data_IF_647213621802
#
_entry.id   IF_647213621802
#
_cell.length_a   1.000
_cell.length_b   1.000
_cell.length_c   1.000
_cell.angle_alpha   90.00
_cell.angle_beta   90.00
_cell.angle_gamma   90.00
#
_symmetry.space_group_name_H-M   'P 1'
#
loop_
_entity.id
_entity.type
_entity.pdbx_description
1 polymer ?
#
# COMPACT_ATOMS: atom_id res chain seq x y z
N UNK A 1 -10.60 -14.06 11.81
CA UNK A 1 -11.78 -13.06 10.76
C UNK A 1 -11.15 -10.88 11.23
N UNK A 2 -11.65 -11.29 12.77
CA UNK A 2 -11.22 -9.66 13.04
C UNK A 2 -10.47 -9.07 12.59
N UNK A 3 -9.00 -9.99 13.19
CA UNK A 3 -7.51 -9.73 12.99
C UNK A 3 -7.35 -9.03 11.48
N UNK A 4 -7.63 -10.24 10.87
CA UNK A 4 -7.37 -9.94 9.22
C UNK A 4 -8.01 -8.54 8.41
N UNK A 5 -9.50 -8.50 8.96
CA UNK A 5 -10.19 -6.82 8.61
C UNK A 5 -9.21 -5.70 9.26
N UNK A 6 -8.99 -6.05 10.44
CA UNK A 6 -8.22 -4.93 11.33
C UNK A 6 -6.70 -4.31 10.66
N UNK A 7 -5.88 -5.76 10.32
CA UNK A 7 -4.63 -5.85 9.20
C UNK A 7 -5.31 -4.77 7.82
N UNK A 8 -6.17 -5.14 7.25
CA UNK A 8 -6.47 -4.52 6.11
C UNK A 8 -7.25 -3.68 6.31
N UNK A 9 -7.67 -2.85 7.55
CA UNK A 9 -8.25 -1.27 8.20
C UNK A 9 -6.83 -0.62 7.84
N UNK A 10 -5.92 -1.17 8.93
CA UNK A 10 -4.72 -0.15 9.50
C UNK A 10 -3.90 -0.39 7.82
N UNK A 11 -3.47 -1.33 7.03
CA UNK A 11 -2.77 -1.13 5.54
C UNK A 11 -3.26 0.10 4.76
N UNK A 12 -4.70 0.28 4.89
CA UNK A 12 -5.14 0.66 4.02
C UNK A 12 -5.30 2.38 4.67
N UNK A 13 -5.34 2.78 5.66
CA UNK A 13 -5.07 4.11 6.63
C UNK A 13 -3.78 3.80 6.31
N UNK A 14 -2.87 3.26 6.77
CA UNK A 14 -1.29 4.19 5.93
C UNK A 14 -1.52 4.51 4.66
N UNK A 15 -2.46 3.53 3.54
CA UNK A 15 -1.70 3.70 2.20
C UNK A 15 -2.45 5.22 1.59
N UNK A 16 -4.00 5.55 2.60
CA UNK A 16 -4.26 7.00 2.67
C UNK A 16 -3.58 8.43 3.06
N UNK A 17 -2.58 7.98 4.33
CA UNK A 17 -1.76 8.91 5.16
C UNK A 17 -0.89 9.27 3.81
N UNK A 18 -0.30 8.07 3.40
CA UNK A 18 0.84 8.34 2.65
C UNK A 18 0.76 9.10 1.27
N UNK A 19 -0.61 8.67 0.44
CA UNK A 19 -0.89 9.76 -0.34
C UNK A 19 -1.48 11.02 -0.07
N UNK A 20 -2.25 11.41 1.11
CA UNK A 20 -2.17 13.06 1.88
C UNK A 20 -0.90 13.53 1.84
N UNK A 21 -0.07 12.56 2.26
CA UNK A 21 1.53 13.56 2.81
C UNK A 21 2.08 13.86 1.11
N UNK A 22 2.05 13.13 0.23
CA UNK A 22 2.59 13.48 -1.23
C UNK A 22 1.76 15.05 -1.66
N UNK A 23 0.41 14.91 -1.59
CA UNK A 23 -0.29 15.67 -1.62
C UNK A 23 -0.09 16.59 -0.71
N UNK A 24 0.22 17.18 0.02
CA UNK A 24 0.44 17.94 1.30
C UNK A 24 1.93 18.48 0.80
N UNK A 25 2.76 17.19 0.82
CA UNK A 25 4.24 17.86 0.53
C UNK A 25 4.54 18.65 -0.85
N UNK A 26 3.72 18.41 -1.67
CA UNK A 26 3.81 18.97 -3.07
C UNK A 26 3.00 19.78 -2.96
N UNK A 27 2.18 20.20 -2.65
CA UNK A 27 1.59 21.59 -2.09
C UNK A 27 2.04 22.63 -1.29
N UNK A 28 3.34 22.23 -0.41
CA UNK A 28 4.34 23.14 0.19
C UNK A 28 5.20 23.89 -0.52
N UNK A 29 5.16 23.21 -1.78
CA UNK A 29 6.27 23.17 -2.76
C UNK A 29 5.97 23.75 -4.15
N UNK A 30 4.98 24.93 -3.94
CA UNK A 30 4.12 25.60 -5.21
C UNK A 30 4.89 25.79 -6.21
N UNK A 31 5.81 26.13 -6.05
CA UNK A 31 7.10 26.81 -7.20
C UNK A 31 7.89 25.69 -7.86
N UNK A 32 7.07 23.98 -8.26
CA UNK A 32 8.03 22.94 -8.56
C UNK A 32 7.31 23.44 -10.23
N UNK A 33 8.04 23.63 -11.22
CA UNK A 33 7.24 23.07 -12.88
C UNK A 33 6.49 21.91 -12.65
N UNK A 34 7.24 20.84 -12.01
CA UNK A 34 6.72 19.32 -12.27
C UNK A 34 6.22 19.03 -11.43
N UNK A 35 5.26 19.35 -9.90
CA UNK A 35 4.13 19.42 -9.42
C UNK A 35 3.19 18.12 -9.96
N UNK A 36 2.38 18.20 -10.95
CA UNK A 36 1.87 17.48 -11.35
C UNK A 36 2.48 16.03 -12.00
N UNK A 37 3.89 15.91 -12.36
CA UNK A 37 4.03 14.69 -12.50
C UNK A 37 4.74 13.57 -11.10
N UNK A 38 4.82 14.47 -10.18
CA UNK A 38 5.35 14.01 -8.96
C UNK A 38 4.25 13.50 -8.32
N UNK A 39 3.25 14.07 -8.21
CA UNK A 39 2.10 13.67 -7.90
C UNK A 39 1.85 12.52 -8.47
N UNK A 40 1.75 12.84 -9.96
CA UNK A 40 0.74 11.14 -10.75
C UNK A 40 2.16 10.31 -10.52
N UNK A 41 3.26 10.09 -10.43
CA UNK A 41 4.29 9.18 -10.09
C UNK A 41 4.46 8.23 -8.96
N UNK A 42 4.44 9.69 -7.83
CA UNK A 42 3.74 9.27 -6.28
C UNK A 42 2.66 8.29 -5.99
N UNK A 43 1.38 9.08 -6.85
CA UNK A 43 -0.22 8.58 -6.52
C UNK A 43 0.04 6.83 -7.26
N UNK A 44 0.99 6.75 -8.09
CA UNK A 44 0.99 5.45 -9.23
C UNK A 44 1.54 4.78 -8.50
N UNK A 45 2.79 5.19 -7.83
CA UNK A 45 3.80 4.09 -7.65
C UNK A 45 3.01 3.69 -5.86
N UNK A 46 2.30 4.57 -4.77
CA UNK A 46 1.59 3.90 -3.76
C UNK A 46 0.67 2.92 -4.21
N UNK A 47 -0.12 3.62 -4.90
CA UNK A 47 -1.49 2.46 -5.63
C UNK A 47 -0.80 1.88 -6.22
N UNK A 48 0.10 1.13 -6.84
CA UNK A 48 0.80 -0.25 -7.22
C UNK A 48 1.15 -0.90 -6.44
N UNK A 49 2.16 -0.13 -5.13
CA UNK A 49 2.49 -0.87 -4.08
C UNK A 49 1.60 -1.50 -3.08
N UNK A 50 0.55 -0.98 -2.88
CA UNK A 50 -0.96 -1.33 -2.24
C UNK A 50 -1.59 -2.19 -2.64
N UNK A 51 -1.71 -2.46 -3.88
CA UNK A 51 -2.46 -3.57 -4.77
C UNK A 51 -1.61 -4.84 -4.40
N UNK A 52 -0.56 -4.76 -5.11
CA UNK A 52 0.31 -5.86 -4.58
C UNK A 52 0.76 -5.99 -3.34
N UNK A 53 0.73 -5.42 -2.31
CA UNK A 53 0.57 -5.70 -0.94
C UNK A 53 -1.03 -6.62 -0.75
N UNK A 54 -1.74 -6.01 -0.66
CA UNK A 54 -3.12 -6.92 -0.35
C UNK A 54 -3.40 -7.84 -1.25
N UNK A 55 -3.13 -8.15 -2.63
CA UNK A 55 -3.36 -9.32 -3.18
C UNK A 55 -2.54 -10.16 -2.48
N UNK A 56 -1.13 -10.29 -2.29
CA UNK A 56 -0.45 -11.32 -1.57
C UNK A 56 -0.76 -11.11 -0.17
N UNK A 57 -1.26 -10.34 1.05
CA UNK A 57 -1.86 -10.79 1.63
C UNK A 57 -3.57 -11.81 1.91
N UNK A 58 -3.86 -11.20 1.03
CA UNK A 58 -5.39 -12.18 0.63
C UNK A 58 -5.09 -13.76 0.09
N UNK A 59 -4.14 -13.94 -0.66
CA UNK A 59 -3.83 -14.83 -1.04
C UNK A 59 -3.15 -15.75 0.06
N UNK A 60 -2.56 -15.28 1.59
CA UNK A 60 -1.94 -15.92 2.24
C UNK A 60 -3.35 -16.21 3.33
N UNK A 61 -4.22 -15.60 2.88
CA UNK A 61 -5.46 -15.73 4.41
C UNK A 61 -5.79 -17.32 4.92
N UNK A 62 -5.95 -17.97 3.68
CA UNK A 62 -6.36 -19.44 3.62
C UNK A 62 -5.70 -19.89 2.35
N UNK A 63 -4.77 -20.44 2.54
CA UNK A 63 -4.06 -21.20 1.68
C UNK A 63 -3.85 -21.86 1.23
N UNK A 64 -4.17 -22.67 -0.24
CA UNK A 64 -4.61 -23.64 -0.53
C UNK A 64 -3.87 -25.04 -0.63
N UNK A 65 -2.54 -24.72 -0.06
CA UNK A 65 -1.11 -25.23 0.10
C UNK A 65 -0.61 -25.38 1.71
N UNK A 66 -0.59 -25.86 2.25
CA UNK A 66 0.03 -25.70 3.14
C UNK A 66 1.64 -26.01 2.81
N UNK A 67 2.50 -25.64 3.68
CA UNK A 67 4.10 -25.20 3.43
C UNK A 67 4.60 -26.93 3.94
N UNK A 68 4.63 -27.80 3.13
CA UNK A 68 5.54 -29.31 3.56
C UNK A 68 6.93 -28.80 4.81
N UNK A 69 6.99 -28.83 6.36
CA UNK A 69 7.97 -28.96 6.82
C UNK A 69 8.64 -29.68 6.84
N UNK A 70 9.97 -30.01 6.22
CA UNK A 70 10.80 -31.05 6.48
C UNK A 70 11.56 -30.59 7.98
N UNK A 71 11.04 -31.74 8.67
CA UNK A 71 12.07 -31.35 10.27
C UNK A 71 13.35 -32.51 9.94
N UNK A 72 14.34 -32.15 9.79
CA UNK A 72 15.65 -33.03 9.46
C UNK A 72 15.78 -33.00 11.54
#
# INVERSE_FOLDING_TARGET
MNEVLLTILMGTLNFVLLNLGVFGLSHMHRYKKNIKEIQLIGLGTLTFMYVSWIIVYLAQINPFIEPEMIIE
#
